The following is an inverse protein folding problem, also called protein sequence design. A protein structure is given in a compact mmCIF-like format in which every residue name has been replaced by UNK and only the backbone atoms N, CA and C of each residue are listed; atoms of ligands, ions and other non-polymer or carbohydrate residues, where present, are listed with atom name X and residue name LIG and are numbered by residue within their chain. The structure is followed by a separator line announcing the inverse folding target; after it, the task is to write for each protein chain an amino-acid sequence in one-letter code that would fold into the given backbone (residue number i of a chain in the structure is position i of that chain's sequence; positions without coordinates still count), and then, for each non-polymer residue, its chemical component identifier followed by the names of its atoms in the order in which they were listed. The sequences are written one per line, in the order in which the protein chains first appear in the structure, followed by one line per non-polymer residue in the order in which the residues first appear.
data_IF_015536654497
#
_entry.id   IF_015536654497
#
_cell.length_a   1.000
_cell.length_b   1.000
_cell.length_c   1.000
_cell.angle_alpha   90.00
_cell.angle_beta   90.00
_cell.angle_gamma   90.00
#
_symmetry.space_group_name_H-M   'P 1'
#
loop_
_entity.id
_entity.type
_entity.pdbx_description
1 polymer ?
#
# COMPACT_ATOMS: atom_id res chain seq x y z
N UNK A 1 -8.60 -7.73 18.85
CA UNK A 1 -7.64 -7.23 19.22
C UNK A 1 -6.29 -8.00 20.29
N UNK A 2 -7.05 -8.93 20.77
CA UNK A 2 -6.19 -9.92 22.10
C UNK A 2 -5.31 -10.49 20.93
N UNK A 3 -5.47 -11.17 19.86
CA UNK A 3 -4.90 -12.00 19.10
C UNK A 3 -3.90 -11.00 18.18
N UNK A 4 -3.67 -9.85 18.21
CA UNK A 4 -3.03 -9.15 17.52
C UNK A 4 -1.50 -9.21 18.45
N UNK A 5 -1.91 -8.77 19.70
CA UNK A 5 -0.60 -9.16 20.82
C UNK A 5 0.77 -10.02 20.01
N UNK A 6 0.19 -11.21 19.72
CA UNK A 6 1.21 -12.12 19.21
C UNK A 6 1.67 -12.28 17.89
N UNK A 7 1.65 -11.01 17.11
CA UNK A 7 2.13 -10.85 15.55
C UNK A 7 3.03 -10.79 15.72
N UNK A 8 4.21 -11.63 14.83
CA UNK A 8 5.96 -11.13 14.79
C UNK A 8 6.29 -10.59 13.57
N UNK A 9 4.98 -10.33 12.22
CA UNK A 9 5.42 -9.72 11.37
C UNK A 9 4.24 -8.56 10.98
N UNK A 10 4.52 -7.21 10.78
CA UNK A 10 3.60 -6.39 10.51
C UNK A 10 4.13 -5.58 9.11
N UNK A 11 2.61 -6.51 8.12
CA UNK A 11 3.00 -5.80 6.98
C UNK A 11 2.03 -4.77 6.39
N UNK A 12 2.58 -3.73 6.13
CA UNK A 12 2.12 -2.24 5.89
C UNK A 12 2.01 -1.83 3.86
N UNK A 13 0.44 -1.74 3.54
CA UNK A 13 0.61 -0.85 2.47
C UNK A 13 1.06 0.50 2.69
N UNK A 14 1.33 0.97 1.48
CA UNK A 14 2.37 2.90 2.16
C UNK A 14 0.99 3.83 1.60
N UNK A 15 0.95 3.75 0.64
CA UNK A 15 -0.26 4.86 -0.01
C UNK A 15 -1.85 5.09 0.62
N UNK A 16 -2.12 6.01 1.14
CA UNK A 16 -3.05 6.21 2.34
C UNK A 16 -3.28 5.21 2.98
N UNK A 17 -1.85 4.33 3.07
CA UNK A 17 -2.09 3.93 4.46
C UNK A 17 -1.13 4.60 5.65
N UNK A 18 -0.11 4.53 5.39
CA UNK A 18 0.98 5.17 6.17
C UNK A 18 0.91 6.44 6.36
N UNK A 19 0.03 7.17 5.51
CA UNK A 19 -0.18 8.30 5.35
C UNK A 19 -1.51 8.61 5.17
N UNK A 20 -2.11 10.08 5.67
CA UNK A 20 -3.36 9.87 5.03
C UNK A 20 -3.92 10.67 4.21
N UNK A 21 -5.27 9.86 3.22
CA UNK A 21 -5.71 10.29 2.06
C UNK A 21 -5.83 11.65 1.66
N UNK A 22 -6.21 12.06 3.13
CA UNK A 22 -6.33 13.67 3.29
C UNK A 22 -5.37 14.92 3.20
N UNK A 23 -4.57 14.07 2.67
CA UNK A 23 -2.48 14.99 2.77
C UNK A 23 -2.64 15.26 0.90
N UNK A 24 -3.17 14.41 0.00
CA UNK A 24 -3.74 14.54 -1.05
C UNK A 24 -2.11 14.15 -1.96
N UNK A 25 -1.28 13.55 -1.07
CA UNK A 25 0.18 13.15 -2.29
C UNK A 25 -0.55 12.11 -3.05
N UNK A 26 -1.62 11.22 -2.74
CA UNK A 26 -1.72 10.09 -4.33
C UNK A 26 -2.32 10.47 -5.55
N UNK A 27 -3.09 11.84 -4.65
CA UNK A 27 -3.61 12.38 -6.26
C UNK A 27 -3.03 13.36 -7.00
N UNK A 28 -1.84 13.75 -6.65
CA UNK A 28 -0.48 14.17 -7.64
C UNK A 28 0.09 12.75 -8.70
N UNK A 29 -0.15 11.36 -7.94
CA UNK A 29 0.58 10.67 -8.63
C UNK A 29 -0.82 10.19 -9.59
N UNK A 30 -1.84 9.80 -9.32
CA UNK A 30 -3.16 9.80 -9.97
C UNK A 30 -3.23 10.68 -10.92
N UNK A 31 -3.15 12.07 -11.14
CA UNK A 31 -2.64 13.39 -12.09
C UNK A 31 -1.24 12.92 -12.62
N UNK A 32 -0.61 11.90 -12.49
CA UNK A 32 0.44 11.93 -13.21
C UNK A 32 0.31 11.06 -14.06
N UNK A 33 -0.68 9.67 -13.49
CA UNK A 33 -0.54 8.81 -14.64
C UNK A 33 -1.33 9.10 -15.64
N UNK A 34 -2.75 9.64 -15.49
CA UNK A 34 -3.28 10.70 -16.16
C UNK A 34 -2.31 11.60 -17.30
N UNK A 35 -1.54 11.99 -16.92
CA UNK A 35 -0.46 12.87 -17.79
C UNK A 35 -0.14 12.14 -18.70
N UNK A 36 1.06 10.83 -18.16
CA UNK A 36 1.75 9.76 -19.08
C UNK A 36 0.80 9.51 -19.68
N UNK A 37 -0.32 8.89 -19.28
CA UNK A 37 -1.15 8.00 -20.56
C UNK A 37 -1.41 8.67 -21.75
N UNK A 38 -1.88 10.52 -21.36
CA UNK A 38 -2.32 11.48 -21.99
C UNK A 38 -1.11 11.16 -23.74
N UNK A 39 0.19 11.52 -22.69
CA UNK A 39 1.39 12.11 -23.64
C UNK A 39 1.77 10.44 -24.79
N UNK A 40 2.16 9.79 -23.76
CA UNK A 40 2.56 7.96 -24.24
C UNK A 40 1.10 7.97 -25.96
N UNK A 41 0.11 7.52 -25.41
CA UNK A 41 -0.98 7.17 -26.22
C UNK A 41 -1.53 8.13 -26.90
N UNK A 42 -1.00 9.67 -26.82
CA UNK A 42 -1.55 10.57 -27.55
C UNK A 42 -2.83 11.12 -27.58
N UNK A 43 -3.65 10.99 -26.88
CA UNK A 43 -4.75 11.33 -26.44
C UNK A 43 -5.52 12.53 -25.67
N UNK A 44 -6.63 13.13 -25.37
CA UNK A 44 -7.61 14.40 -24.03
C UNK A 44 -6.33 13.43 -22.97
N UNK A 45 -6.34 14.52 -21.99
CA UNK A 45 -6.48 14.41 -20.48
C UNK A 45 -7.84 13.62 -20.10
N UNK A 46 -8.82 13.76 -20.62
CA UNK A 46 -10.42 13.09 -20.35
C UNK A 46 -10.21 11.59 -20.74
N UNK A 47 -10.08 11.17 -21.69
CA UNK A 47 -9.63 10.30 -22.26
C UNK A 47 -8.37 9.22 -21.98
N UNK A 48 -7.51 9.77 -20.71
CA UNK A 48 -6.34 9.19 -20.29
C UNK A 48 -6.95 9.24 -18.91
N UNK A 49 -7.71 9.42 -18.56
CA UNK A 49 -8.49 9.31 -16.86
C UNK A 49 -9.20 8.03 -17.61
N UNK A 50 -10.14 7.75 -18.37
CA UNK A 50 -11.23 6.66 -18.46
C UNK A 50 -10.20 5.20 -18.84
N UNK A 51 -8.99 5.33 -19.64
CA UNK A 51 -8.23 4.46 -19.74
C UNK A 51 -7.35 4.05 -18.48
N UNK A 52 -6.57 4.84 -17.95
CA UNK A 52 -6.29 4.91 -16.54
C UNK A 52 -7.14 4.22 -15.32
N UNK A 53 -8.21 4.49 -14.87
CA UNK A 53 -9.13 3.92 -14.49
C UNK A 53 -10.01 2.72 -14.96
N UNK A 54 -10.02 2.19 -16.31
CA UNK A 54 -10.43 1.14 -16.55
C UNK A 54 -8.82 0.07 -16.79
N UNK A 55 -7.81 0.53 -16.25
CA UNK A 55 -6.70 -0.42 -16.97
C UNK A 55 -6.51 -0.81 -14.98
N UNK A 56 -7.16 0.20 -14.37
CA UNK A 56 -7.61 -0.13 -12.55
C UNK A 56 -8.29 -1.31 -12.52
N UNK A 57 -9.26 -0.98 -13.07
CA UNK A 57 -10.45 -2.05 -12.53
C UNK A 57 -10.31 -3.29 -13.53
N UNK A 58 -9.66 -3.54 -14.85
CA UNK A 58 -9.29 -4.72 -15.41
C UNK A 58 -8.10 -5.38 -15.22
N UNK A 59 -6.86 -4.81 -14.81
CA UNK A 59 -6.00 -5.53 -14.70
C UNK A 59 -4.92 -5.25 -13.01
N UNK A 60 -6.02 -4.04 -12.05
CA UNK A 60 -5.68 -4.49 -11.05
C UNK A 60 -4.54 -2.94 -10.50
N UNK A 61 -3.94 -2.74 -11.51
CA UNK A 61 -3.03 -1.19 -11.51
C UNK A 61 -2.90 -0.40 -12.98
N UNK A 62 -2.94 0.46 -13.25
CA UNK A 62 -2.84 1.37 -14.28
C UNK A 62 -1.36 0.78 -15.10
N UNK A 63 -0.69 0.87 -14.25
CA UNK A 63 0.97 0.14 -14.67
C UNK A 63 1.09 -1.39 -15.94
N UNK A 64 0.16 -2.41 -15.39
CA UNK A 64 -0.31 -3.45 -15.51
C UNK A 64 -0.90 -3.47 -16.97
N UNK A 65 -1.79 -2.76 -16.78
CA UNK A 65 -2.52 -2.10 -17.67
C UNK A 65 -1.97 -1.75 -19.33
N UNK A 66 -1.34 -0.60 -18.92
CA UNK A 66 0.05 0.18 -19.63
C UNK A 66 1.05 -0.63 -20.16
N UNK A 67 1.76 -1.95 -19.67
CA UNK A 67 2.48 -2.91 -19.72
C UNK A 67 1.99 -3.76 -21.10
N UNK A 68 0.73 -4.21 -20.23
CA UNK A 68 0.50 -5.63 -21.39
C UNK A 68 -0.40 -5.07 -22.45
N UNK A 69 -1.07 -3.76 -22.90
CA UNK A 69 -1.57 -2.87 -24.06
C UNK A 69 -0.48 -2.68 -25.06
N UNK A 70 0.30 -1.59 -24.52
CA UNK A 70 0.96 -0.58 -24.94
C UNK A 70 2.33 -0.67 -24.55
N UNK A 71 2.58 -1.85 -24.41
CA UNK A 71 4.54 -2.50 -24.21
C UNK A 71 5.35 -1.54 -23.30
N UNK A 72 5.12 -0.51 -22.54
CA UNK A 72 5.47 0.63 -21.91
C UNK A 72 6.88 -0.32 -21.00
N UNK A 73 8.18 0.53 -20.96
CA UNK A 73 8.93 0.05 -19.56
C UNK A 73 7.89 0.61 -18.60
N UNK A 74 8.43 -0.19 -17.29
CA UNK A 74 7.84 0.11 -15.94
C UNK A 74 8.52 1.05 -15.40
N UNK A 75 9.78 0.94 -15.53
CA UNK A 75 10.30 1.84 -14.97
C UNK A 75 10.45 3.29 -15.01
N UNK A 76 10.59 3.65 -16.45
CA UNK A 76 9.74 4.84 -17.12
C UNK A 76 8.49 5.12 -16.51
N UNK A 77 7.69 4.65 -16.51
CA UNK A 77 5.94 4.98 -15.76
C UNK A 77 6.35 5.03 -14.35
N UNK A 78 7.14 4.46 -13.68
CA UNK A 78 6.90 4.42 -12.02
C UNK A 78 7.85 5.71 -12.17
N UNK A 79 8.86 6.12 -12.53
CA UNK A 79 9.88 7.71 -12.01
C UNK A 79 8.86 8.75 -12.39
N UNK A 80 8.18 8.59 -13.41
CA UNK A 80 7.22 9.66 -14.12
C UNK A 80 6.00 9.83 -13.04
N UNK A 81 5.71 8.67 -12.59
CA UNK A 81 4.53 9.31 -12.04
C UNK A 81 4.61 9.31 -10.51
N UNK A 82 6.07 8.97 -9.70
CA UNK A 82 6.22 9.58 -8.36
C UNK A 82 7.18 10.67 -8.31
N UNK A 83 7.47 11.24 -9.60
CA UNK A 83 8.09 12.58 -9.40
C UNK A 83 6.84 13.94 -9.29
N UNK A 84 6.65 13.41 -8.20
CA UNK A 84 5.84 14.14 -7.17
C UNK A 84 6.09 15.55 -6.09
N UNK A 85 5.49 16.26 -5.75
CA UNK A 85 5.69 17.26 -4.39
C UNK A 85 5.59 16.39 -3.67
N UNK A 86 6.44 16.27 -2.81
CA UNK A 86 5.97 15.52 -0.99
C UNK A 86 6.76 16.76 0.11
N UNK A 87 7.00 17.81 -0.42
CA UNK A 87 7.57 18.92 0.54
C UNK A 87 6.96 19.44 1.39
N UNK A 88 5.36 19.68 1.28
CA UNK A 88 4.56 19.99 2.34
C UNK A 88 4.12 18.75 3.45
N UNK A 89 4.61 17.85 3.31
CA UNK A 89 4.23 16.79 4.23
C UNK A 89 4.92 16.92 5.89
N UNK A 90 4.70 17.25 6.75
CA UNK A 90 5.62 16.94 7.98
C UNK A 90 5.97 15.76 8.78
N UNK A 91 6.33 15.63 9.23
CA UNK A 91 7.26 14.59 10.43
C UNK A 91 5.73 13.97 11.07
N UNK A 92 5.59 12.57 10.91
CA UNK A 92 4.24 12.15 12.04
C UNK A 92 5.04 11.01 13.21
N UNK A 93 5.06 12.26 14.22
CA UNK A 93 5.97 11.99 15.42
C UNK A 93 5.05 10.82 16.21
N UNK A 94 3.50 11.08 16.20
CA UNK A 94 3.10 10.08 17.04
C UNK A 94 3.01 9.07 16.22
N UNK A 95 2.70 8.40 14.91
CA UNK A 95 2.99 7.27 14.33
C UNK A 95 4.22 6.43 14.69
N UNK A 96 5.04 7.35 14.13
CA UNK A 96 6.62 7.41 14.50
C UNK A 96 6.64 6.31 15.79
N UNK A 97 6.77 7.22 16.87
CA UNK A 97 6.51 6.27 18.59
C UNK A 97 5.71 5.11 18.42
N UNK A 98 4.73 4.79 17.76
CA UNK A 98 3.38 3.86 18.17
C UNK A 98 4.36 2.78 16.83
N UNK A 99 5.26 3.06 16.45
CA UNK A 99 6.11 1.93 15.08
C UNK A 99 7.07 1.69 15.93
N UNK A 100 7.64 2.40 16.80
CA UNK A 100 8.91 2.28 17.49
C UNK A 100 8.55 1.04 18.87
N UNK A 101 7.18 1.46 18.97
CA UNK A 101 6.95 0.50 20.54
C UNK A 101 6.07 -1.09 19.99
N UNK A 102 5.99 -0.86 18.57
CA UNK A 102 5.61 -2.28 17.77
C UNK A 102 6.49 -3.06 17.39
N UNK A 103 6.37 -4.19 18.42
CA UNK A 103 7.11 -5.61 18.49
C UNK A 103 7.31 -6.20 16.73
N UNK A 104 8.42 -6.75 16.76
CA UNK A 104 8.45 -7.68 15.53
C UNK A 104 8.72 -7.00 14.27
N UNK A 105 8.76 -7.61 13.34
CA UNK A 105 9.16 -7.11 11.54
C UNK A 105 8.36 -6.53 11.18
N UNK A 106 8.84 -5.29 10.81
CA UNK A 106 7.84 -4.23 10.27
C UNK A 106 8.00 -4.25 8.57
N UNK A 107 7.47 -4.36 7.65
CA UNK A 107 7.60 -4.38 5.61
C UNK A 107 6.85 -3.45 5.29
N UNK A 108 7.11 -2.65 4.44
CA UNK A 108 6.00 -2.00 3.73
C UNK A 108 5.99 -2.91 2.18
N UNK A 109 4.61 -3.28 1.67
CA UNK A 109 4.13 -3.88 0.90
C UNK A 109 3.29 -3.05 0.13
N UNK A 110 4.06 -2.97 -1.35
CA UNK A 110 3.40 -1.51 -2.20
C UNK A 110 3.56 -1.71 -3.37
N UNK A 111 2.03 -1.71 -4.29
CA UNK A 111 2.12 -1.45 -5.67
C UNK A 111 3.14 -0.69 -6.20
N UNK A 112 3.60 0.31 -5.19
CA UNK A 112 4.73 1.40 -5.73
C UNK A 112 5.89 1.38 -6.00
N UNK A 113 7.10 1.72 -6.61
CA UNK A 113 8.28 2.20 -6.44
C UNK A 113 8.68 1.88 -4.93
N UNK A 114 9.97 1.27 -4.96
CA UNK A 114 10.85 1.67 -3.11
C UNK A 114 11.11 2.72 -3.10
N UNK A 115 11.48 3.62 -4.49
CA UNK A 115 12.12 4.88 -4.36
C UNK A 115 11.12 5.76 -3.57
N UNK A 116 9.91 5.75 -4.69
CA UNK A 116 8.56 6.49 -3.92
C UNK A 116 8.34 6.03 -2.20
N UNK A 117 8.19 4.63 -2.17
CA UNK A 117 8.02 4.37 -0.55
C UNK A 117 9.35 4.93 0.35
N UNK A 118 10.44 5.30 -0.15
CA UNK A 118 11.46 6.03 1.02
C UNK A 118 11.40 7.14 0.94
N UNK A 119 11.16 7.82 -0.29
CA UNK A 119 11.23 9.33 -0.16
C UNK A 119 9.98 9.87 0.92
N UNK A 120 8.75 9.25 1.09
CA UNK A 120 7.57 9.31 1.54
C UNK A 120 8.03 9.26 2.76
N UNK A 121 8.32 8.08 3.11
CA UNK A 121 8.95 7.56 4.69
C UNK A 121 9.64 8.39 5.35
N UNK A 122 10.97 8.75 4.63
CA UNK A 122 12.05 9.70 4.98
C UNK A 122 10.97 10.92 5.44
N UNK A 123 10.64 11.20 4.66
CA UNK A 123 9.88 12.70 4.71
C UNK A 123 9.01 12.66 5.51
N UNK A 124 8.16 11.82 5.68
CA UNK A 124 7.49 11.95 7.47
C UNK A 124 8.19 11.11 8.52
N UNK A 125 9.15 10.77 8.80
CA UNK A 125 10.12 10.64 8.90
C UNK A 125 9.43 9.30 9.77
N UNK A 126 9.50 8.30 9.04
CA UNK A 126 9.44 6.88 10.03
C UNK A 126 10.22 5.39 9.42
N UNK A 127 10.84 5.77 8.05
CA UNK A 127 11.72 4.89 7.21
C UNK A 127 12.42 3.76 8.47
N UNK A 128 12.75 4.61 9.52
CA UNK A 128 14.16 3.84 10.52
C UNK A 128 13.56 2.63 11.34
N UNK A 129 11.44 2.61 10.85
CA UNK A 129 11.24 1.77 11.72
C UNK A 129 10.78 0.83 10.64
N UNK A 130 11.25 0.53 9.97
CA UNK A 130 10.96 -0.47 9.10
C UNK A 130 12.08 -1.22 8.49
N UNK A 131 11.67 -2.81 8.38
CA UNK A 131 12.83 -3.85 8.45
C UNK A 131 13.41 -3.82 6.53
N UNK A 132 12.12 -3.93 6.21
CA UNK A 132 12.06 -4.13 4.54
C UNK A 132 11.04 -2.91 3.85
N UNK A 133 10.98 -2.90 2.59
CA UNK A 133 9.90 -2.38 1.65
C UNK A 133 10.21 -3.40 0.42
N UNK A 134 9.21 -4.11 0.37
CA UNK A 134 9.02 -5.01 -0.85
C UNK A 134 7.58 -4.41 -2.28
N UNK A 135 8.64 -3.84 -3.24
CA UNK A 135 7.55 -3.03 -4.00
C UNK A 135 7.07 -3.71 -4.93
N UNK A 136 6.41 -3.11 -6.52
CA UNK A 136 6.19 -3.74 -7.07
C UNK A 136 7.32 -4.55 -8.50
N UNK A 137 8.47 -3.89 -8.12
CA UNK A 137 9.57 -4.62 -8.67
C UNK A 137 10.34 -5.73 -8.29
N UNK A 138 10.05 -5.83 -6.51
CA UNK A 138 10.22 -7.15 -6.42
C UNK A 138 9.26 -8.32 -6.73
N UNK A 139 8.00 -7.68 -7.12
CA UNK A 139 6.81 -8.85 -7.45
C UNK A 139 6.86 -9.34 -8.93
N UNK A 140 8.04 -8.63 -9.88
CA UNK A 140 8.11 -8.68 -11.22
C UNK A 140 7.04 -7.65 -11.72
N UNK A 141 6.63 -7.02 -11.43
CA UNK A 141 5.51 -6.50 -11.82
C UNK A 141 3.82 -6.63 -11.61
N UNK A 142 3.75 -7.93 -10.95
CA UNK A 142 2.69 -8.54 -10.28
C UNK A 142 1.97 -8.21 -9.72
N UNK A 143 0.50 -7.38 -9.95
CA UNK A 143 0.46 -5.93 -8.08
C UNK A 143 -0.26 -7.05 -7.31
N UNK A 144 -0.50 -6.61 -6.20
CA UNK A 144 -1.73 -6.10 -5.60
C UNK A 144 -3.48 -6.10 -6.22
N UNK A 145 -4.41 -7.01 -6.21
CA UNK A 145 -4.55 -8.31 -5.23
C UNK A 145 -4.05 -9.96 -5.72
N UNK A 146 -3.46 -9.93 -6.66
CA UNK A 146 -2.52 -11.13 -7.11
C UNK A 146 -2.16 -11.92 -6.09
N UNK A 147 -2.56 -13.34 -5.72
CA UNK A 147 -1.76 -14.34 -5.21
C UNK A 147 -0.40 -14.46 -5.02
N UNK A 148 0.54 -13.95 -5.90
CA UNK A 148 1.87 -14.74 -6.00
C UNK A 148 2.72 -13.29 -5.66
N UNK A 149 1.90 -12.10 -5.42
CA UNK A 149 2.93 -11.24 -4.49
C UNK A 149 3.36 -11.29 -3.27
N UNK A 150 1.89 -11.61 -2.47
CA UNK A 150 1.83 -12.17 -0.84
C UNK A 150 3.07 -13.44 -0.96
N UNK A 151 2.19 -14.80 -1.65
CA UNK A 151 3.68 -15.76 -1.55
C UNK A 151 4.84 -15.78 -1.71
N UNK A 152 5.44 -14.68 -2.69
CA UNK A 152 7.09 -13.84 -2.81
C UNK A 152 7.02 -13.18 -1.59
N UNK A 153 6.30 -12.59 -0.78
CA UNK A 153 6.58 -11.58 0.03
C UNK A 153 6.64 -12.37 1.50
N UNK A 154 5.89 -13.87 1.75
CA UNK A 154 5.95 -14.95 2.66
C UNK A 154 7.73 -15.43 2.72
N UNK A 155 8.10 -16.10 1.50
CA UNK A 155 9.29 -16.82 0.73
C UNK A 155 10.21 -15.72 1.59
N UNK A 156 10.25 -14.51 0.62
CA UNK A 156 12.00 -13.92 0.78
C UNK A 156 11.73 -13.53 2.62
N UNK A 157 11.00 -13.01 3.00
CA UNK A 157 10.84 -12.98 4.13
C UNK A 157 10.97 -13.72 5.45
N UNK A 158 10.77 -15.07 5.39
CA UNK A 158 10.03 -15.84 5.86
C UNK A 158 9.22 -16.16 6.94
N UNK A 159 8.17 -15.51 6.55
CA UNK A 159 6.85 -15.35 7.46
C UNK A 159 5.98 -16.58 7.58
N UNK A 160 5.68 -16.46 9.15
CA UNK A 160 4.67 -17.20 9.49
C UNK A 160 3.69 -16.65 9.28
N UNK A 161 2.37 -17.11 8.05
CA UNK A 161 1.26 -16.40 7.92
C UNK A 161 0.50 -16.06 9.36
N UNK A 162 0.01 -16.97 10.00
CA UNK A 162 -0.97 -17.27 11.18
C UNK A 162 0.26 -15.88 12.47
N UNK A 163 1.19 -15.79 12.08
CA UNK A 163 1.79 -14.40 13.40
C UNK A 163 1.92 -13.12 12.54
N UNK A 164 1.43 -12.92 11.37
CA UNK A 164 1.29 -11.82 10.47
C UNK A 164 -0.09 -11.13 10.52
N UNK A 165 0.02 -9.31 10.61
CA UNK A 165 -0.83 -8.52 10.28
C UNK A 165 -0.51 -8.16 8.88
N UNK A 166 -1.64 -7.73 7.77
CA UNK A 166 -1.73 -7.22 6.89
C UNK A 166 -2.51 -5.82 7.13
N UNK A 167 -2.06 -4.38 6.73
CA UNK A 167 -2.79 -3.19 7.08
C UNK A 167 -3.20 -2.53 5.63
N UNK A 168 -4.14 -2.57 5.16
CA UNK A 168 -4.23 -2.09 3.99
C UNK A 168 -5.25 -1.01 3.84
N UNK A 169 -5.62 -0.14 2.83
CA UNK A 169 -6.43 0.66 2.84
C UNK A 169 -7.73 0.41 1.38
N UNK A 170 -7.11 -0.76 0.33
CA UNK A 170 -7.59 -1.23 -0.56
C UNK A 170 -8.34 -2.72 0.29
N UNK A 171 -9.56 -2.56 0.31
CA UNK A 171 -10.19 -3.70 0.76
C UNK A 171 -9.60 -4.56 0.03
N UNK A 172 -10.33 -4.80 -0.89
CA UNK A 172 -10.10 -6.35 -1.87
C UNK A 172 -8.09 -6.46 -1.66
N UNK A 173 -7.66 -5.38 -1.42
CA UNK A 173 -5.77 -6.35 -1.53
C UNK A 173 -5.61 -7.28 -0.05
N UNK A 174 -6.88 -7.13 0.68
CA UNK A 174 -6.43 -7.94 1.88
C UNK A 174 -7.20 -9.26 1.66
N UNK A 175 -7.86 -9.51 0.86
CA UNK A 175 -7.96 -11.07 0.80
C UNK A 175 -6.95 -12.31 -0.06
N UNK A 176 -6.21 -11.87 -0.41
CA UNK A 176 -5.25 -12.72 -0.72
C UNK A 176 -4.49 -13.19 1.19
N UNK A 177 -3.82 -12.00 1.69
CA UNK A 177 -3.60 -12.23 2.47
C UNK A 177 -4.24 -13.09 3.78
N UNK A 178 -5.71 -12.45 4.05
CA UNK A 178 -6.51 -13.32 4.88
C UNK A 178 -6.45 -15.11 3.84
N UNK A 179 -6.50 -15.23 3.28
CA UNK A 179 -6.62 -16.48 2.16
C UNK A 179 -5.11 -17.35 2.85
N UNK A 180 -3.94 -17.04 3.17
CA UNK A 180 -2.95 -17.44 3.63
C UNK A 180 -2.84 -17.83 5.08
N UNK A 181 -4.01 -17.47 5.81
CA UNK A 181 -4.08 -16.96 7.42
C UNK A 181 -3.54 -16.04 8.16
N UNK A 182 -3.08 -14.83 7.08
CA UNK A 182 -2.73 -13.56 7.44
C UNK A 182 -4.18 -12.70 8.48
N UNK A 183 -3.72 -12.29 9.99
CA UNK A 183 -4.66 -11.45 10.10
C UNK A 183 -4.45 -10.20 9.12
N UNK A 184 -5.93 -9.86 9.22
CA UNK A 184 -6.53 -8.48 7.89
C UNK A 184 -7.19 -7.13 8.71
N UNK A 185 -6.30 -5.83 8.10
CA UNK A 185 -6.77 -4.93 9.20
C UNK A 185 -7.03 -3.57 7.76
N UNK A 186 -8.21 -3.02 7.59
CA UNK A 186 -8.47 -2.28 6.86
C UNK A 186 -8.52 -0.74 7.41
N UNK A 187 -7.51 0.00 6.68
CA UNK A 187 -7.69 1.61 6.83
C UNK A 187 -8.95 1.93 6.12
N UNK A 188 -10.01 2.34 6.70
CA UNK A 188 -11.56 2.89 6.18
C UNK A 188 -10.95 4.13 4.75
N UNK A 189 -11.17 3.63 3.75
CA UNK A 189 -11.11 4.69 2.51
C UNK A 189 -12.59 4.94 2.29
N UNK A 190 -13.16 6.33 1.88
CA UNK A 190 -14.38 6.21 1.35
C UNK A 190 -14.19 6.32 0.07
N UNK A 191 -13.50 6.15 -0.84
CA UNK A 191 -13.19 6.30 -2.17
C UNK A 191 -13.87 5.01 -2.60
N UNK A 192 -15.13 4.58 -3.76
CA UNK A 192 -15.87 3.45 -4.09
C UNK A 192 -14.95 2.54 -4.01
N UNK A 193 -13.96 2.70 -4.85
CA UNK A 193 -13.02 1.72 -5.16
C UNK A 193 -12.34 1.17 -4.73
N UNK A 194 -11.51 1.88 -3.54
CA UNK A 194 -11.00 1.11 -2.43
C UNK A 194 -11.87 0.47 -0.96
N UNK A 195 -13.26 1.63 -0.77
CA UNK A 195 -14.22 0.49 -0.20
C UNK A 195 -14.94 -0.61 -0.86
N UNK A 196 -14.45 -1.17 -2.19
CA UNK A 196 -15.20 -2.32 -2.24
C UNK A 196 -14.99 -3.45 -1.73
N UNK A 197 -15.70 -4.49 -1.74
CA UNK A 197 -15.43 -5.21 -0.70
C UNK A 197 -15.08 -5.21 0.97
N UNK A 198 -15.45 -4.02 1.19
CA UNK A 198 -14.88 -3.30 2.62
C UNK A 198 -16.29 -4.17 3.40
N UNK A 199 -17.10 -4.76 3.57
CA UNK A 199 -17.84 -5.89 4.07
C UNK A 199 -17.77 -7.26 3.96
N UNK A 200 -16.47 -7.98 3.83
CA UNK A 200 -16.44 -8.77 3.49
C UNK A 200 -15.71 -9.85 4.67
N UNK A 201 -15.96 -10.84 5.15
CA UNK A 201 -15.46 -11.73 6.06
C UNK A 201 -13.50 -12.12 6.05
N UNK A 202 -12.98 -11.62 4.69
CA UNK A 202 -11.49 -10.97 4.90
C UNK A 202 -11.15 -9.86 5.38
N UNK A 203 -11.77 -9.10 6.14
CA UNK A 203 -11.51 -7.87 6.62
C UNK A 203 -11.80 -8.24 8.30
N UNK A 204 -10.47 -8.75 9.31
CA UNK A 204 -10.71 -9.34 10.42
C UNK A 204 -10.69 -7.76 11.72
N UNK A 205 -10.32 -6.67 10.99
CA UNK A 205 -10.28 -5.22 11.34
C UNK A 205 -10.56 -4.32 11.11
N UNK A 206 -10.73 -3.18 11.61
CA UNK A 206 -11.19 -1.64 10.52
C UNK A 206 -10.79 -0.82 11.58
N UNK A 207 -9.93 0.54 11.12
CA UNK A 207 -9.46 1.53 11.56
C UNK A 207 -9.94 2.70 11.00
N UNK A 208 -9.88 3.74 11.30
CA UNK A 208 -9.68 5.17 10.46
C UNK A 208 -8.94 5.68 10.53
N UNK A 209 -7.57 5.27 11.86
CA UNK A 209 -6.74 5.83 11.77
C UNK A 209 -5.86 4.69 12.65
N UNK A 210 -4.71 4.93 11.64
CA UNK A 210 -3.21 3.45 12.37
C UNK A 210 -2.86 4.15 13.20
N UNK A 211 -2.81 5.20 13.27
CA UNK A 211 -1.76 5.42 14.69
C UNK A 211 -2.42 5.39 15.73
N UNK A 212 -3.98 5.65 16.58
CA UNK A 212 -4.51 5.22 17.12
C UNK A 212 -4.74 3.33 17.19
N UNK A 213 -4.65 2.93 16.46
CA UNK A 213 -4.85 1.10 15.74
C UNK A 213 -3.46 0.78 16.47
N UNK A 214 -2.79 1.16 16.30
CA UNK A 214 -1.33 0.90 16.73
C UNK A 214 -1.13 1.09 18.12
N UNK A 215 -1.44 2.45 18.88
CA UNK A 215 -1.76 2.48 20.04
C UNK A 215 -2.19 1.68 21.21
N UNK A 216 -3.62 1.46 20.83
CA UNK A 216 -4.21 0.70 21.12
C UNK A 216 -3.45 -1.20 21.13
N UNK A 217 -2.79 -1.60 19.87
CA UNK A 217 -2.56 -2.97 20.28
C UNK A 217 -0.98 -2.35 20.99
N UNK A 218 -0.14 -1.67 21.10
CA UNK A 218 0.97 -1.65 22.10
C UNK A 218 0.39 -1.61 23.52
N UNK A 219 -1.14 -1.23 23.98
CA UNK A 219 -1.30 -0.80 25.38
C UNK A 219 -1.93 -2.39 25.84
N UNK A 220 -2.28 -2.81 24.96
CA UNK A 220 -2.38 -4.38 25.29
C UNK A 220 -1.26 -5.26 25.33
N UNK A 221 -0.45 -5.16 24.65
CA UNK A 221 1.04 -5.72 25.08
C UNK A 221 1.79 -5.60 26.56
N UNK A 222 0.93 -3.95 26.61
CA UNK A 222 2.04 -4.20 28.25
C UNK A 222 1.38 -4.17 29.56
N UNK A 223 -0.13 -4.61 29.17
CA UNK A 223 -1.04 -5.16 30.31
C UNK A 223 -1.06 -6.68 30.63
#
# INVERSE_FOLDING_TARGET
MKTLQFSKFWIFDLDNTLYSGETRVFEQVDKRMSKYISEKLNVSILEAKEIQKNYFYKYNTTLNGMMKNHKIEANEFLEFVHDIDIDFLKKDIPLGEELRKLEGKKIIFTNGSKKHALNVTQRIGIDQYFDDIFDIVDCNFIPKPKMEPYKKLVEKHKIDPNLCVLIEDIARNLKPAYEMGMKTVWIENKEPWAAKFSDSDFINYRTKNLTEFLKKINLLKAA
#
